data_IF_162334093455
#
_entry.id   IF_162334093455
#
_cell.length_a   1.000
_cell.length_b   1.000
_cell.length_c   1.000
_cell.angle_alpha   90.00
_cell.angle_beta   90.00
_cell.angle_gamma   90.00
#
_symmetry.space_group_name_H-M   'P 1'
#
loop_
_entity.id
_entity.type
_entity.pdbx_description
1 polymer ?
#
# COMPACT_ATOMS: atom_id res chain seq x y z
N UNK A 1 2.57 4.35 21.36
CA UNK A 1 3.16 3.41 20.41
C UNK A 1 3.55 4.26 19.32
N UNK A 2 4.71 4.39 18.52
CA UNK A 2 5.36 4.77 17.97
C UNK A 2 5.16 4.21 16.80
N UNK A 3 4.28 4.25 15.40
CA UNK A 3 4.34 3.22 14.63
C UNK A 3 5.04 3.17 13.43
N UNK A 4 6.07 2.47 13.27
CA UNK A 4 7.46 1.84 12.76
C UNK A 4 7.09 2.74 11.63
N UNK A 5 8.19 4.18 11.01
CA UNK A 5 7.93 5.22 9.49
C UNK A 5 8.60 3.67 8.54
N UNK A 6 7.94 3.18 7.71
CA UNK A 6 8.61 2.70 6.32
C UNK A 6 9.62 3.78 5.59
N UNK A 7 10.46 3.35 5.03
CA UNK A 7 11.09 3.50 4.15
C UNK A 7 10.75 3.39 2.91
N UNK A 8 10.94 3.52 1.97
CA UNK A 8 11.23 3.24 0.32
C UNK A 8 11.00 2.05 -0.05
N UNK A 9 12.51 1.62 1.00
CA UNK A 9 12.39 0.10 0.01
C UNK A 9 11.80 -1.21 1.51
N UNK A 10 11.22 -0.64 2.41
CA UNK A 10 10.11 -1.23 3.25
C UNK A 10 9.10 -1.48 2.30
N UNK A 11 8.27 0.01 1.30
CA UNK A 11 7.28 -0.33 0.83
C UNK A 11 7.67 -0.88 -0.79
N UNK A 12 8.60 -0.89 -1.48
CA UNK A 12 9.36 -1.44 -3.15
C UNK A 12 9.21 -3.42 -2.37
N UNK A 13 9.86 -3.61 -1.42
CA UNK A 13 9.98 -5.26 -1.03
C UNK A 13 8.46 -5.69 0.01
N UNK A 14 7.63 -4.77 0.08
CA UNK A 14 6.75 -5.31 0.70
C UNK A 14 5.89 -6.56 -0.08
N UNK A 15 5.26 -7.74 0.62
CA UNK A 15 5.06 -8.73 0.48
C UNK A 15 3.44 -9.08 0.64
N UNK A 16 2.74 -9.89 0.74
CA UNK A 16 1.31 -9.86 0.90
C UNK A 16 1.06 -11.67 0.39
N UNK A 17 0.31 -12.28 1.50
CA UNK A 17 0.21 -13.65 1.04
C UNK A 17 -0.81 -13.71 0.34
N UNK A 18 -1.41 -14.68 0.27
CA UNK A 18 -2.73 -15.30 -0.67
C UNK A 18 -4.01 -14.89 0.34
N UNK A 19 -5.30 -14.45 -0.09
CA UNK A 19 -6.46 -14.20 0.65
C UNK A 19 -6.63 -15.47 1.51
N UNK A 20 -7.50 -15.28 2.18
CA UNK A 20 -8.12 -16.78 3.06
C UNK A 20 -8.80 -17.44 1.79
N UNK A 21 -9.24 -18.22 2.46
CA UNK A 21 -9.81 -19.73 1.58
C UNK A 21 -10.99 -19.30 1.25
N UNK A 22 -11.95 -19.44 -0.14
CA UNK A 22 -12.57 -18.82 -0.99
C UNK A 22 -12.89 -16.98 -1.15
N UNK A 23 -11.97 -15.80 -0.81
CA UNK A 23 -11.37 -15.15 -0.80
C UNK A 23 -10.83 -14.55 -2.39
N UNK A 24 -11.22 -14.12 -3.40
CA UNK A 24 -10.35 -13.28 -4.36
C UNK A 24 -9.04 -12.48 -3.93
N UNK A 25 -9.20 -11.77 -2.96
CA UNK A 25 -8.13 -10.54 -2.83
C UNK A 25 -7.91 -9.24 -3.68
N UNK A 26 -7.23 -8.64 -3.32
CA UNK A 26 -6.95 -7.57 -4.29
C UNK A 26 -6.05 -7.62 -5.37
N UNK A 27 -6.11 -6.96 -6.54
CA UNK A 27 -5.50 -7.10 -7.42
C UNK A 27 -4.06 -6.90 -7.57
N UNK A 28 -3.02 -7.57 -7.25
CA UNK A 28 -2.25 -7.57 -6.77
C UNK A 28 -1.33 -6.35 -8.43
N UNK A 29 -1.61 -6.59 -9.37
CA UNK A 29 -0.75 -5.45 -10.42
C UNK A 29 -1.09 -3.92 -9.87
N UNK A 30 -2.37 -3.40 -8.87
CA UNK A 30 -2.64 -2.51 -8.93
C UNK A 30 -2.29 -1.90 -7.37
N UNK A 31 -2.13 -2.93 -6.36
CA UNK A 31 -1.35 -2.68 -5.57
C UNK A 31 0.28 -2.84 -5.45
N UNK A 32 0.79 -3.53 -6.57
CA UNK A 32 2.18 -3.08 -6.65
C UNK A 32 2.34 -2.00 -7.42
N UNK A 33 1.67 -1.25 -8.16
CA UNK A 33 1.55 -0.11 -8.79
C UNK A 33 1.54 0.74 -8.01
N UNK A 34 0.61 1.06 -7.00
CA UNK A 34 0.37 2.19 -6.21
C UNK A 34 1.74 2.07 -5.24
N UNK A 35 1.81 0.87 -4.40
CA UNK A 35 3.33 0.91 -3.99
C UNK A 35 4.57 1.15 -4.22
N UNK A 36 4.63 0.95 -5.87
CA UNK A 36 5.69 2.24 -6.41
C UNK A 36 5.53 3.79 -6.57
N UNK A 37 4.40 3.75 -6.67
CA UNK A 37 4.37 5.31 -6.29
C UNK A 37 4.40 6.01 -4.98
N UNK A 38 3.66 5.27 -3.79
CA UNK A 38 4.16 5.56 -2.65
C UNK A 38 5.53 5.40 -2.22
N UNK A 39 6.74 3.99 -3.01
CA UNK A 39 7.56 4.15 -2.75
C UNK A 39 8.94 5.56 -3.22
N UNK A 40 8.05 5.97 -4.69
CA UNK A 40 8.40 7.15 -4.93
C UNK A 40 8.94 8.47 -4.03
N UNK A 41 6.85 8.66 -3.49
CA UNK A 41 7.21 9.96 -2.75
C UNK A 41 7.83 9.67 -1.47
N UNK A 42 8.45 8.34 -0.88
CA UNK A 42 8.78 8.87 0.06
C UNK A 42 10.19 8.58 -0.25
N UNK A 43 10.84 8.04 -1.34
CA UNK A 43 12.23 8.88 -1.64
C UNK A 43 12.66 10.58 -2.08
N UNK A 44 11.12 10.98 -2.08
CA UNK A 44 11.34 12.44 -2.08
C UNK A 44 10.89 13.32 -3.74
N UNK A 45 9.89 12.26 -4.32
CA UNK A 45 9.58 11.89 -5.60
C UNK A 45 8.10 11.88 -5.56
N UNK A 46 7.70 13.25 -5.78
CA UNK A 46 6.45 12.94 -6.66
C UNK A 46 5.28 13.60 -5.79
N UNK A 47 3.97 13.61 -6.14
CA UNK A 47 3.10 13.52 -5.15
C UNK A 47 1.90 12.56 -4.97
N UNK A 48 2.15 12.26 -3.46
CA UNK A 48 0.97 11.52 -2.76
C UNK A 48 0.45 11.61 -1.96
N UNK A 49 -0.16 12.18 -1.68
CA UNK A 49 -0.69 12.82 -0.23
C UNK A 49 -1.23 11.44 0.89
N UNK A 50 -1.55 11.73 1.98
CA UNK A 50 -2.62 11.32 2.71
C UNK A 50 -4.23 10.71 2.08
N UNK A 51 -4.83 11.64 1.65
CA UNK A 51 -6.14 11.25 0.88
C UNK A 51 -5.65 10.23 0.03
N UNK A 52 -4.90 10.66 -0.82
CA UNK A 52 -4.60 9.73 -1.71
C UNK A 52 -4.41 8.37 -1.04
N UNK A 53 -4.13 7.85 -0.38
CA UNK A 53 -3.91 6.47 -0.05
C UNK A 53 -5.13 6.17 1.12
N UNK A 54 -5.82 7.39 1.47
CA UNK A 54 -7.17 6.91 2.14
C UNK A 54 -8.02 6.53 1.44
N UNK A 55 -8.15 7.11 -0.03
CA UNK A 55 -9.08 7.40 -1.09
C UNK A 55 -8.92 6.04 -2.26
N UNK A 56 -8.19 5.33 -2.16
CA UNK A 56 -7.42 3.95 -2.79
C UNK A 56 -8.30 2.99 -2.90
N UNK A 57 -8.71 2.48 -3.99
CA UNK A 57 -9.68 1.38 -3.91
C UNK A 57 -8.99 0.13 -5.17
N UNK A 58 -8.67 -0.90 -4.98
CA UNK A 58 -8.12 -1.90 -5.74
C UNK A 58 -9.51 -2.72 -5.95
N UNK A 59 -9.18 -3.27 -7.16
CA UNK A 59 -10.34 -3.87 -8.51
C UNK A 59 -9.76 -5.43 -7.54
N UNK A 60 -10.62 -6.19 -8.19
CA UNK A 60 -10.56 -7.80 -7.51
C UNK A 60 -9.61 -8.51 -8.84
N UNK A 61 -8.59 -9.14 -8.52
CA UNK A 61 -7.51 -9.89 -9.91
C UNK A 61 -8.55 -10.68 -10.98
N UNK A 62 -7.92 -10.79 -12.46
CA UNK A 62 -8.68 -11.35 -13.39
C UNK A 62 -9.27 -12.54 -12.84
N UNK A 63 -10.25 -13.20 -13.83
CA UNK A 63 -11.41 -14.48 -13.63
C UNK A 63 -9.76 -15.34 -13.65
N UNK A 64 -10.40 -16.83 -12.08
CA UNK A 64 -9.58 -17.62 -12.38
C UNK A 64 -7.66 -17.55 -11.59
N UNK A 65 -7.76 -15.70 -11.10
CA UNK A 65 -6.36 -15.86 -10.32
C UNK A 65 -6.51 -15.23 -9.19
N UNK A 66 -5.87 -15.46 -8.06
CA UNK A 66 -5.80 -15.20 -6.68
C UNK A 66 -5.02 -14.02 -6.30
N UNK A 67 -5.44 -12.43 -6.27
CA UNK A 67 -5.34 -11.51 -5.61
C UNK A 67 -4.09 -11.65 -4.20
N UNK A 68 -3.40 -10.51 -3.83
CA UNK A 68 -2.74 -10.50 -2.15
C UNK A 68 -4.26 -10.21 -1.26
N UNK A 69 -4.11 -10.83 -0.33
CA UNK A 69 -5.06 -10.92 0.90
C UNK A 69 -5.07 -9.37 1.57
N UNK A 70 -6.41 -8.82 1.77
CA UNK A 70 -7.23 -7.72 1.50
C UNK A 70 -6.82 -6.93 2.84
N UNK A 71 -6.76 -8.33 4.07
CA UNK A 71 -6.72 -7.41 5.32
C UNK A 71 -4.78 -7.17 5.53
N UNK A 72 -4.04 -7.86 4.98
CA UNK A 72 -2.59 -7.46 4.85
C UNK A 72 -2.34 -6.12 4.26
N UNK A 73 -2.70 -6.25 3.33
CA UNK A 73 -2.97 -4.73 2.21
C UNK A 73 -3.41 -3.76 2.60
N UNK A 74 -4.50 -3.65 3.61
CA UNK A 74 -5.35 -2.73 4.13
C UNK A 74 -4.15 -2.28 5.46
N UNK A 75 -3.91 -3.04 6.53
CA UNK A 75 -2.72 -2.79 7.35
C UNK A 75 -1.70 -2.38 6.92
N UNK A 76 -1.17 -2.53 5.83
CA UNK A 76 0.14 -2.15 5.20
C UNK A 76 0.09 -0.54 4.65
N UNK A 77 -1.27 -0.22 4.40
CA UNK A 77 -1.93 1.05 4.01
C UNK A 77 -1.57 1.87 5.37
N UNK A 78 -2.53 1.75 6.21
CA UNK A 78 -2.54 2.51 7.40
C UNK A 78 -1.45 2.60 8.31
N UNK A 79 -0.36 2.04 7.92
CA UNK A 79 1.19 2.15 8.34
C UNK A 79 1.77 3.25 7.27
N UNK A 80 1.55 2.91 6.10
CA UNK A 80 1.92 4.20 4.80
C UNK A 80 1.20 5.13 5.04
N UNK A 81 0.09 5.08 5.55
CA UNK A 81 -0.58 6.69 5.46
C UNK A 81 -0.14 7.69 6.81
N UNK A 82 0.28 7.02 7.80
CA UNK A 82 0.53 7.33 9.26
C UNK A 82 2.11 7.86 8.37
N UNK A 83 2.90 6.94 7.83
CA UNK A 83 4.21 7.98 7.52
C UNK A 83 4.32 8.85 6.33
N UNK A 84 3.43 8.97 5.44
CA UNK A 84 3.09 10.21 4.64
C UNK A 84 2.67 11.18 5.40
N UNK A 85 1.73 11.50 5.96
CA UNK A 85 1.33 12.64 7.51
C UNK A 85 2.24 12.96 7.68
N UNK A 86 3.28 11.95 8.45
CA UNK A 86 4.48 12.31 9.29
C UNK A 86 5.63 13.12 8.74
N UNK A 87 5.46 12.93 7.10
CA UNK A 87 6.37 13.93 6.33
C UNK A 87 5.72 15.35 5.74
N UNK A 88 4.50 15.25 5.62
CA UNK A 88 3.66 16.23 5.02
C UNK A 88 3.67 17.02 6.46
N UNK A 89 3.48 16.76 7.60
CA UNK A 89 4.04 17.38 8.81
C UNK A 89 5.16 17.99 8.86
N UNK A 90 6.16 18.09 7.96
CA UNK A 90 7.22 18.55 8.01
C UNK A 90 7.82 19.60 7.18
N UNK A 91 6.81 20.14 6.88
CA UNK A 91 7.37 20.66 5.55
C UNK A 91 6.37 22.29 5.41
#
# INVERSE_FOLDING_TARGET
>A
MSARRLTAQDVRYATFDKPPWGKRGYNNDEVDAFLQRAASRLDGHGNLSVDDVHAVSFSKPPIGKRGYNEDEVDEFLEQLEATIASLDDRT
#
